data_IF_255905352274
#
_entry.id   IF_255905352274
#
_cell.length_a   1.000
_cell.length_b   1.000
_cell.length_c   1.000
_cell.angle_alpha   90.00
_cell.angle_beta   90.00
_cell.angle_gamma   90.00
#
_symmetry.space_group_name_H-M   'P 1'
#
loop_
_entity.id
_entity.type
_entity.pdbx_description
1 polymer ?
#
# COMPACT_ATOMS: atom_id res chain seq x y z
N UNK A 1 -15.28 13.48 11.18
CA UNK A 1 -15.29 12.13 11.00
C UNK A 1 -13.52 11.81 11.65
N UNK A 2 -13.44 11.02 12.54
CA UNK A 2 -12.52 10.93 13.61
C UNK A 2 -12.52 9.49 13.65
N UNK A 3 -11.24 8.38 13.15
CA UNK A 3 -10.57 7.38 13.20
C UNK A 3 -9.54 6.67 13.68
N UNK A 4 -9.34 5.48 13.88
CA UNK A 4 -7.91 5.26 13.90
C UNK A 4 -8.49 3.71 13.19
N UNK A 5 -6.90 3.62 12.46
CA UNK A 5 -6.57 2.29 11.60
C UNK A 5 -4.93 1.59 11.57
N UNK A 6 -4.44 1.24 10.69
CA UNK A 6 -3.89 0.91 9.99
C UNK A 6 -3.72 0.63 8.45
N UNK A 7 -2.33 1.01 8.32
CA UNK A 7 -2.43 1.64 6.83
C UNK A 7 -1.07 1.44 6.06
N UNK A 8 -0.48 0.76 5.00
CA UNK A 8 0.40 0.65 3.97
C UNK A 8 0.47 2.26 3.30
N UNK A 9 1.45 3.04 3.55
CA UNK A 9 1.70 4.04 2.63
C UNK A 9 1.68 3.52 1.06
N UNK A 10 1.36 4.19 0.46
CA UNK A 10 0.78 3.60 -1.13
C UNK A 10 1.90 4.82 -1.84
N UNK A 11 1.78 6.46 -1.53
CA UNK A 11 2.33 7.20 -2.21
C UNK A 11 2.99 8.63 -0.99
N UNK A 12 3.11 9.41 -1.10
CA UNK A 12 2.88 10.47 -1.04
C UNK A 12 3.80 11.92 -2.02
N UNK A 13 2.85 13.10 -1.76
CA UNK A 13 3.23 14.59 -2.55
C UNK A 13 3.58 15.26 -1.32
N UNK A 14 4.88 16.65 -1.88
CA UNK A 14 5.16 17.56 -1.13
C UNK A 14 3.79 18.45 -1.09
N UNK A 15 3.01 18.92 0.16
CA UNK A 15 1.89 20.01 0.01
C UNK A 15 2.22 21.26 0.38
N UNK A 16 2.70 21.58 1.24
CA UNK A 16 3.50 22.34 1.79
C UNK A 16 4.21 22.41 2.48
N UNK A 17 5.44 23.61 2.77
CA UNK A 17 6.41 23.87 3.56
C UNK A 17 6.94 22.74 4.59
N UNK A 18 6.32 22.25 4.99
CA UNK A 18 6.60 21.01 6.18
C UNK A 18 5.13 20.00 6.01
N UNK A 19 4.61 19.78 5.36
CA UNK A 19 3.44 18.59 4.75
C UNK A 19 3.36 17.94 3.72
N UNK A 20 2.93 16.29 3.54
CA UNK A 20 2.61 15.75 2.31
C UNK A 20 1.08 15.84 2.73
N UNK A 21 1.01 15.08 1.19
CA UNK A 21 -0.27 14.68 1.29
C UNK A 21 -0.33 13.10 0.85
N UNK A 22 -0.63 12.44 1.53
CA UNK A 22 -0.22 10.84 1.99
C UNK A 22 -1.12 9.81 0.74
N UNK A 23 -1.47 8.56 0.82
CA UNK A 23 -2.55 7.36 0.49
C UNK A 23 -1.97 6.63 0.53
N UNK A 24 -3.02 6.13 1.88
CA UNK A 24 -2.68 5.19 2.58
C UNK A 24 -3.67 4.08 1.78
N UNK A 25 -3.03 2.47 2.02
CA UNK A 25 -4.39 1.72 2.03
C UNK A 25 -4.39 0.70 3.23
N UNK A 26 -5.84 1.27 3.66
CA UNK A 26 -5.89 0.97 5.44
C UNK A 26 -6.95 -0.13 5.21
N UNK A 27 -7.08 -1.04 6.34
CA UNK A 27 -7.44 -1.88 6.97
C UNK A 27 -8.81 -1.83 7.27
N UNK A 28 -9.43 -0.87 7.59
CA UNK A 28 -10.99 -1.04 7.62
C UNK A 28 -11.90 0.12 6.47
N UNK A 29 -10.62 1.22 6.23
CA UNK A 29 -11.51 2.26 5.54
C UNK A 29 -10.77 2.01 3.87
N UNK A 30 -10.55 1.48 3.79
CA UNK A 30 -9.60 1.33 2.06
C UNK A 30 -8.48 1.89 2.11
N UNK A 31 -8.65 2.82 0.34
CA UNK A 31 -8.01 3.33 0.03
C UNK A 31 -8.03 5.17 1.05
N UNK A 32 -7.64 5.65 1.15
CA UNK A 32 -7.43 7.33 2.22
C UNK A 32 -6.21 7.84 1.71
N UNK A 33 -6.88 9.24 1.26
CA UNK A 33 -5.87 10.18 0.94
C UNK A 33 -6.48 11.39 2.67
N UNK A 34 -5.11 11.62 2.79
CA UNK A 34 -5.51 12.96 4.07
C UNK A 34 -3.60 13.70 4.22
N UNK A 35 -4.00 15.11 5.07
CA UNK A 35 -2.46 15.58 4.99
C UNK A 35 -1.78 15.24 6.46
N UNK A 36 -0.24 14.89 6.37
CA UNK A 36 0.62 14.59 7.43
C UNK A 36 1.65 15.89 7.24
N UNK A 37 1.05 16.75 8.26
CA UNK A 37 1.81 17.95 9.17
C UNK A 37 3.39 17.11 9.65
N UNK A 38 4.15 18.56 9.56
CA UNK A 38 5.08 18.61 10.04
C UNK A 38 6.07 17.17 9.41
N UNK A 39 5.55 16.41 8.19
CA UNK A 39 6.42 15.28 7.64
C UNK A 39 7.89 15.83 7.23
N UNK A 40 8.40 16.86 7.00
CA UNK A 40 10.16 17.01 7.19
C UNK A 40 10.76 17.14 8.24
N UNK A 41 10.18 16.90 9.61
CA UNK A 41 10.79 16.51 10.98
C UNK A 41 11.43 15.14 10.50
N UNK A 42 13.41 14.98 11.12
CA UNK A 42 13.87 14.24 11.18
C UNK A 42 13.19 13.04 11.89
N UNK A 43 12.25 12.64 12.57
CA UNK A 43 11.46 11.57 13.20
C UNK A 43 9.95 11.13 12.00
N UNK A 44 9.34 11.35 11.80
CA UNK A 44 8.58 11.71 10.55
C UNK A 44 9.19 10.95 9.35
N UNK A 45 9.79 11.78 8.90
CA UNK A 45 10.93 11.68 7.61
C UNK A 45 11.24 10.36 7.65
N UNK A 46 11.83 9.58 8.65
CA UNK A 46 12.52 8.60 8.74
C UNK A 46 11.87 7.15 8.41
N UNK A 47 10.88 7.10 9.29
CA UNK A 47 9.87 6.23 8.74
C UNK A 47 8.14 6.34 7.91
N UNK A 48 8.35 6.94 6.93
CA UNK A 48 7.37 7.55 5.67
C UNK A 48 7.79 7.44 4.48
N UNK A 49 8.33 5.61 4.33
CA UNK A 49 8.68 5.31 3.60
C UNK A 49 7.38 4.71 2.56
N UNK A 50 7.01 4.72 1.29
CA UNK A 50 6.30 4.05 0.84
C UNK A 50 6.59 2.02 0.88
N UNK A 51 5.50 1.83 1.37
CA UNK A 51 5.31 0.44 1.44
C UNK A 51 5.43 0.15 3.33
N UNK A 52 5.55 1.37 3.64
CA UNK A 52 5.21 0.80 5.23
C UNK A 52 4.46 0.59 6.01
N UNK A 53 3.88 -0.12 6.78
CA UNK A 53 2.65 -0.53 7.90
C UNK A 53 2.88 1.11 8.44
N UNK A 54 2.15 1.70 9.31
CA UNK A 54 1.73 2.50 9.91
C UNK A 54 0.59 2.63 10.75
N UNK A 55 0.35 2.93 12.09
CA UNK A 55 -0.60 3.04 12.58
C UNK A 55 -0.96 4.58 12.63
N UNK A 56 -2.52 4.83 12.44
CA UNK A 56 -2.80 5.83 11.70
C UNK A 56 -4.24 6.85 12.48
N UNK A 57 -4.53 7.78 12.76
CA UNK A 57 -5.12 8.68 13.45
C UNK A 57 -5.28 9.35 12.40
N UNK A 58 -7.01 9.68 12.07
CA UNK A 58 -7.96 10.30 11.06
C UNK A 58 -8.63 11.24 11.30
N UNK A 59 -8.40 12.76 10.92
CA UNK A 59 -9.08 13.73 11.29
C UNK A 59 -9.56 14.68 10.46
N UNK A 60 -11.10 14.63 9.80
CA UNK A 60 -11.45 15.45 8.52
C UNK A 60 -12.90 16.10 9.48
N UNK A 61 -12.98 17.02 8.85
CA UNK A 61 -14.25 18.30 9.63
C UNK A 61 -15.69 18.12 8.77
N UNK A 62 -15.33 17.28 7.56
CA UNK A 62 -16.50 16.45 6.68
C UNK A 62 -16.13 14.98 6.04
N UNK A 63 -17.41 14.39 5.60
CA UNK A 63 -16.73 13.15 4.58
C UNK A 63 -15.97 13.77 3.16
N UNK A 64 -16.14 15.03 3.00
CA UNK A 64 -16.40 15.76 1.45
C UNK A 64 -14.58 17.04 1.63
N UNK A 65 -13.73 16.55 3.16
CA UNK A 65 -12.96 17.18 3.51
C UNK A 65 -11.74 16.63 3.47
N UNK A 66 -10.82 17.20 2.78
CA UNK A 66 -9.48 16.62 3.13
C UNK A 66 -9.19 16.82 4.59
N UNK A 67 -8.82 15.24 5.41
CA UNK A 67 -8.77 15.36 6.56
C UNK A 67 -6.85 15.67 6.63
N UNK A 68 -6.71 14.77 7.80
CA UNK A 68 -5.41 14.62 8.38
C UNK A 68 -5.13 13.69 8.97
N UNK A 69 -3.78 13.27 8.60
CA UNK A 69 -2.77 11.75 9.62
C UNK A 69 -2.12 12.41 10.75
N UNK A 70 -2.34 11.76 12.12
CA UNK A 70 -1.30 11.47 12.80
C UNK A 70 -0.91 10.20 12.44
N UNK A 71 0.57 9.84 12.69
CA UNK A 71 0.95 8.53 12.36
C UNK A 71 2.00 8.39 13.18
N UNK A 72 2.15 6.89 13.51
CA UNK A 72 3.22 5.99 14.51
C UNK A 72 3.46 4.77 12.96
N UNK A 73 5.21 4.88 13.14
CA UNK A 73 5.22 3.80 12.44
C UNK A 73 5.38 2.10 13.11
N UNK A 74 4.11 1.33 12.18
CA UNK A 74 4.40 -0.62 12.98
C UNK A 74 5.07 -1.14 12.90
N UNK A 75 5.60 -1.29 11.40
CA UNK A 75 6.22 -2.20 10.33
C UNK A 75 7.59 -1.46 9.24
N UNK A 76 8.64 -1.64 9.17
CA UNK A 76 9.22 -0.89 8.47
C UNK A 76 10.17 -1.80 7.37
N UNK A 77 9.14 -2.26 6.58
CA UNK A 77 8.85 -3.17 5.68
C UNK A 77 10.10 -3.13 4.52
N UNK A 78 10.33 -1.84 3.76
CA UNK A 78 10.99 -1.57 2.64
C UNK A 78 12.21 -1.00 3.07
N UNK A 79 12.63 -0.73 4.26
CA UNK A 79 13.81 -0.50 4.17
C UNK A 79 14.96 -2.10 3.99
N UNK A 80 14.54 -3.34 4.59
CA UNK A 80 14.63 -4.14 4.00
C UNK A 80 15.27 -4.80 2.92
N UNK A 81 15.04 -4.24 1.95
CA UNK A 81 14.85 -4.07 0.61
C UNK A 81 15.73 -3.11 0.16
N UNK A 82 16.07 -2.00 0.65
CA UNK A 82 17.24 -1.14 0.00
C UNK A 82 18.10 -1.15 -0.91
N UNK A 83 18.80 -2.28 -0.56
CA UNK A 83 20.23 -3.10 -1.00
C UNK A 83 19.33 -3.73 -2.43
N UNK A 84 18.38 -4.26 -2.99
CA UNK A 84 17.83 -5.16 -3.85
C UNK A 84 16.89 -4.38 -5.03
N UNK A 85 17.62 -3.83 -5.38
CA UNK A 85 17.12 -2.59 -6.88
C UNK A 85 15.74 -3.52 -7.29
N UNK A 86 15.78 -4.83 -7.67
CA UNK A 86 14.68 -5.37 -7.76
C UNK A 86 13.76 -5.52 -7.54
N UNK A 87 13.63 -6.06 -6.19
CA UNK A 87 12.75 -6.07 -5.18
C UNK A 87 11.82 -4.61 -4.97
N UNK A 88 12.73 -3.95 -5.02
CA UNK A 88 12.22 -2.67 -4.56
C UNK A 88 11.39 -1.86 -6.00
N UNK A 89 12.06 -1.76 -6.94
CA UNK A 89 10.66 -1.84 -8.37
C UNK A 89 9.59 -2.09 -7.91
N UNK A 90 10.04 -3.86 -7.42
CA UNK A 90 8.65 -4.22 -7.94
C UNK A 90 7.73 -4.07 -6.09
N UNK A 91 7.93 -3.24 -5.28
CA UNK A 91 7.35 -3.00 -4.14
C UNK A 91 6.88 -1.48 -4.71
N UNK A 92 7.26 -0.96 -5.37
CA UNK A 92 6.77 0.59 -5.64
C UNK A 92 6.22 0.32 -6.94
N UNK A 93 6.13 -0.37 -7.97
CA UNK A 93 5.24 -0.74 -9.01
C UNK A 93 3.42 -1.79 -8.80
N UNK A 94 4.01 -2.52 -7.71
CA UNK A 94 2.54 -3.17 -6.84
C UNK A 94 1.74 -2.02 -5.84
N UNK A 95 2.48 -1.21 -5.35
CA UNK A 95 1.93 0.05 -4.27
C UNK A 95 1.34 0.91 -5.79
N UNK A 96 2.10 1.47 -6.77
CA UNK A 96 1.29 2.07 -7.75
C UNK A 96 0.14 1.45 -8.36
N UNK A 97 -0.46 -0.05 -8.73
CA UNK A 97 -1.02 -0.61 -8.91
C UNK A 97 -2.30 -0.48 -8.22
N UNK A 98 -1.85 -0.80 -6.89
CA UNK A 98 -3.11 -0.70 -5.97
C UNK A 98 -3.71 0.39 -5.64
N UNK A 99 -2.67 2.15 -5.51
CA UNK A 99 -3.13 2.85 -6.04
C UNK A 99 -4.43 3.28 -6.85
N UNK A 100 -3.62 3.15 -8.27
CA UNK A 100 -4.71 2.65 -9.72
C UNK A 100 -5.58 2.35 -9.43
N UNK A 101 -5.78 0.99 -9.06
CA UNK A 101 -6.43 0.06 -9.33
C UNK A 101 -7.74 0.04 -8.48
N UNK A 102 -7.75 0.65 -7.42
CA UNK A 102 -8.37 0.41 -5.98
C UNK A 102 -9.74 1.67 -5.86
N UNK A 103 -10.70 1.89 -5.49
CA UNK A 103 -11.54 2.86 -5.34
C UNK A 103 -11.96 3.92 -3.64
N UNK A 104 -11.45 4.67 -3.73
CA UNK A 104 -11.23 5.22 -2.32
C UNK A 104 -12.59 5.24 -1.33
N UNK A 105 -12.01 4.93 0.07
CA UNK A 105 -13.09 4.40 0.86
C UNK A 105 -13.53 3.22 0.68
N UNK A 106 -13.29 2.25 -0.10
CA UNK A 106 -14.01 0.91 -0.01
C UNK A 106 -13.01 -0.13 0.80
N UNK A 107 -13.69 -0.72 1.99
CA UNK A 107 -12.71 -1.68 2.54
C UNK A 107 -12.67 -2.94 1.78
N UNK A 108 -11.37 -3.26 1.63
CA UNK A 108 -11.06 -4.67 1.52
C UNK A 108 -10.04 -5.32 2.13
N UNK A 109 -10.34 -6.40 3.42
CA UNK A 109 -9.41 -6.59 3.81
C UNK A 109 -8.86 -7.64 3.19
N UNK A 110 -9.06 -8.57 1.82
CA UNK A 110 -8.15 -9.19 1.00
C UNK A 110 -7.40 -8.57 0.18
N UNK A 111 -7.43 -7.14 -0.56
CA UNK A 111 -6.31 -6.98 -0.47
C UNK A 111 -5.48 -6.01 0.26
N UNK A 112 -5.61 -5.81 1.61
CA UNK A 112 -4.94 -5.18 2.43
C UNK A 112 -3.74 -6.45 3.02
N UNK A 113 -4.43 -7.50 3.23
CA UNK A 113 -3.71 -8.79 3.67
C UNK A 113 -2.77 -9.29 2.56
N UNK A 114 -3.19 -9.13 1.00
CA UNK A 114 -1.89 -9.04 -0.05
C UNK A 114 -1.38 -8.79 -0.24
N UNK A 115 -1.28 -6.96 0.59
CA UNK A 115 0.22 -6.61 0.76
C UNK A 115 1.15 -6.76 1.79
N UNK A 116 0.08 -7.14 2.73
CA UNK A 116 1.23 -7.67 3.56
C UNK A 116 2.26 -9.23 3.45
N UNK A 117 1.15 -9.95 2.95
CA UNK A 117 1.90 -11.04 2.08
C UNK A 117 2.92 -10.87 1.07
N UNK A 118 2.74 -9.46 0.59
CA UNK A 118 3.90 -9.22 -0.50
C UNK A 118 5.22 -9.39 -0.21
N UNK A 119 5.68 -8.73 1.21
CA UNK A 119 6.85 -8.49 1.74
C UNK A 119 7.09 -10.30 2.49
N UNK A 120 6.16 -10.97 2.59
CA UNK A 120 7.15 -12.24 3.08
C UNK A 120 7.45 -13.04 1.54
N UNK A 121 6.55 -12.84 0.40
CA UNK A 121 6.70 -13.70 -0.60
C UNK A 121 8.60 -12.97 -1.22
N UNK A 122 9.04 -12.15 -0.77
CA UNK A 122 9.88 -11.00 -1.63
C UNK A 122 11.00 -11.94 -0.83
N UNK A 123 10.83 -12.66 0.39
CA UNK A 123 12.21 -12.83 1.17
C UNK A 123 12.41 -14.34 0.40
N UNK A 124 11.44 -14.63 -0.20
CA UNK A 124 12.04 -16.55 -1.08
C UNK A 124 12.44 -16.11 -1.99
N UNK A 125 13.44 -17.44 -2.42
CA UNK A 125 14.21 -17.71 -3.56
C UNK A 125 13.81 -17.68 -4.77
N UNK A 126 12.24 -18.02 -4.43
CA UNK A 126 11.71 -18.28 -5.85
C UNK A 126 10.68 -16.53 -5.96
N UNK A 127 11.10 -15.65 -5.43
CA UNK A 127 9.55 -14.46 -5.07
C UNK A 127 9.05 -14.39 -7.26
N UNK A 128 10.33 -14.35 -7.57
CA UNK A 128 9.43 -13.58 -8.86
C UNK A 128 8.76 -14.79 -9.00
N UNK A 129 7.85 -16.02 -9.59
CA UNK A 129 7.20 -16.83 -9.51
C UNK A 129 6.10 -16.70 -8.48
N UNK A 130 6.39 -16.58 -7.42
CA UNK A 130 5.31 -15.88 -5.90
C UNK A 130 4.41 -14.93 -6.39
N UNK A 131 5.44 -13.46 -7.33
CA UNK A 131 4.50 -12.41 -7.36
C UNK A 131 3.80 -12.26 -8.43
N UNK A 132 4.23 -13.29 -9.35
CA UNK A 132 3.24 -13.85 -10.33
C UNK A 132 1.87 -14.00 -10.19
N UNK A 133 1.66 -15.24 -8.98
CA UNK A 133 0.74 -15.37 -8.55
C UNK A 133 -0.07 -14.51 -7.65
N UNK A 134 0.64 -13.71 -7.02
CA UNK A 134 0.16 -12.47 -6.29
C UNK A 134 -0.15 -11.45 -6.86
N UNK A 135 0.11 -11.31 -8.03
CA UNK A 135 -0.44 -10.42 -9.00
C UNK A 135 -1.55 -10.48 -9.64
N UNK A 136 -2.02 -11.73 -9.77
CA UNK A 136 -3.22 -12.73 -10.15
C UNK A 136 -4.14 -12.60 -9.41
N UNK A 137 -4.03 -12.83 -8.15
CA UNK A 137 -4.74 -12.65 -6.78
C UNK A 137 -5.25 -11.28 -6.71
N UNK A 138 -3.72 -10.61 -6.76
CA UNK A 138 -4.98 -8.88 -6.42
C UNK A 138 -6.03 -8.84 -7.87
N UNK A 139 -5.45 -9.26 -9.03
CA UNK A 139 -6.30 -8.90 -10.38
C UNK A 139 -7.96 -9.56 -9.94
N UNK A 140 -7.74 -10.64 -9.33
CA UNK A 140 -9.06 -11.45 -8.82
C UNK A 140 -9.13 -10.58 -7.87
N UNK A 141 -9.09 -10.20 -6.54
CA UNK A 141 -9.92 -9.29 -5.59
C UNK A 141 -10.49 -8.38 -6.13
N UNK A 142 -9.34 -7.40 -6.96
CA UNK A 142 -10.25 -6.61 -7.66
C UNK A 142 -11.48 -6.74 -8.77
N UNK A 143 -12.13 -8.12 -9.02
CA UNK A 143 -12.75 -8.21 -9.58
C UNK A 143 -12.59 -8.37 -11.13
N UNK A 144 -11.66 -9.04 -11.47
CA UNK A 144 -11.13 -9.36 -12.87
C UNK A 144 -11.07 -10.73 -12.55
N UNK A 145 -12.06 -11.75 -12.95
CA UNK A 145 -12.20 -13.30 -13.49
C UNK A 145 -11.73 -13.40 -14.26
N UNK A 146 -10.21 -13.47 -14.06
CA UNK A 146 -9.59 -14.47 -15.23
C UNK A 146 -9.80 -15.72 -15.01
N UNK A 147 -10.15 -16.20 -16.22
CA UNK A 147 -10.64 -17.93 -15.93
C UNK A 147 -9.13 -18.43 -16.57
N UNK A 148 -8.13 -18.51 -15.37
CA UNK A 148 -6.31 -19.16 -15.80
C UNK A 148 -6.39 -19.91 -15.54
N UNK A 149 -7.35 -21.05 -15.12
CA UNK A 149 -7.35 -22.75 -15.38
C UNK A 149 -7.34 -22.91 -16.94
N UNK A 150 -8.28 -22.08 -17.63
CA UNK A 150 -8.36 -22.39 -19.28
C UNK A 150 -6.99 -21.77 -19.75
N UNK A 151 -6.43 -20.53 -19.54
CA UNK A 151 -5.39 -19.56 -20.13
C UNK A 151 -3.93 -20.80 -19.62
N UNK A 152 -3.69 -21.22 -18.53
CA UNK A 152 -2.87 -22.15 -17.53
C UNK A 152 -2.90 -23.59 -18.91
N UNK A 153 -4.20 -24.25 -18.99
CA UNK A 153 -4.38 -25.20 -19.77
C UNK A 153 -3.37 -25.31 -21.23
N UNK A 154 -3.67 -23.97 -21.66
CA UNK A 154 -2.81 -23.61 -22.91
C UNK A 154 -1.31 -23.39 -22.85
N UNK A 155 -0.82 -23.13 -21.54
CA UNK A 155 1.00 -22.81 -21.18
C UNK A 155 1.63 -23.91 -21.02
N UNK A 156 0.60 -25.06 -20.47
CA UNK A 156 1.81 -26.32 -20.61
C UNK A 156 1.71 -27.06 -21.84
N UNK A 157 2.21 -26.54 -22.57
CA UNK A 157 2.61 -27.52 -23.63
C UNK A 157 3.70 -27.98 -23.38
#
# INVERSE_FOLDING_TARGET
MIWTDTGFLLSKIAFQENSIIANFYTRKHGKCAGIIYGATSKKIKSYLQNGNELYLEYYSKSDNALGYFKTEILKPYTSKFFSEKTKLSCIVSVLDLIKILTVEGQENFKIYNLIDKLFFLLNNENWKSDYIFWELSLLKFIGFDLNLVEYLSLIHI
#
